data_IF_295488290187
#
_entry.id   IF_295488290187
#
_cell.length_a   1.000
_cell.length_b   1.000
_cell.length_c   1.000
_cell.angle_alpha   90.00
_cell.angle_beta   90.00
_cell.angle_gamma   90.00
#
_symmetry.space_group_name_H-M   'P 1'
#
loop_
_entity.id
_entity.type
_entity.pdbx_description
1 polymer ?
#
# COMPACT_ATOMS: atom_id res chain seq x y z
N UNK A 1 -4.43 -16.80 9.16
CA UNK A 1 -3.22 -17.31 9.50
C UNK A 1 -2.36 -18.42 8.74
N UNK A 2 -3.31 -19.42 8.47
CA UNK A 2 -2.37 -20.88 8.96
C UNK A 2 -1.96 -20.85 6.60
N UNK A 3 -2.88 -20.00 6.34
CA UNK A 3 -2.57 -19.93 4.80
C UNK A 3 -1.01 -18.96 4.58
N UNK A 4 -0.66 -18.04 5.34
CA UNK A 4 0.24 -17.61 5.32
C UNK A 4 1.44 -18.17 5.75
N UNK A 5 1.52 -18.81 6.96
CA UNK A 5 2.34 -20.15 7.50
C UNK A 5 2.77 -21.01 6.15
N UNK A 6 1.75 -21.98 5.37
CA UNK A 6 2.07 -22.84 4.51
C UNK A 6 2.19 -22.06 3.47
N UNK A 7 2.36 -21.01 2.79
CA UNK A 7 2.79 -20.24 1.80
C UNK A 7 4.56 -19.94 2.78
N UNK A 8 4.95 -19.66 3.63
CA UNK A 8 6.23 -19.64 3.97
C UNK A 8 6.94 -21.00 4.06
N UNK A 9 5.79 -21.89 4.15
CA UNK A 9 6.66 -23.29 4.36
C UNK A 9 6.88 -23.68 2.23
N UNK A 10 6.61 -23.20 1.45
CA UNK A 10 6.61 -23.73 0.17
C UNK A 10 5.38 -24.35 -0.68
N UNK A 11 4.17 -24.30 0.36
CA UNK A 11 3.00 -25.26 0.03
C UNK A 11 1.75 -24.36 -0.26
N UNK A 12 2.60 -24.30 -1.86
CA UNK A 12 2.07 -23.25 -2.72
C UNK A 12 0.13 -23.01 -2.82
N UNK A 13 -0.21 -24.39 -2.96
CA UNK A 13 -1.90 -25.46 -3.24
C UNK A 13 -2.55 -24.96 -2.09
N UNK A 14 -2.00 -25.56 -0.69
CA UNK A 14 -3.05 -25.39 0.40
C UNK A 14 -2.86 -23.90 0.90
N UNK A 15 -1.79 -23.11 0.65
CA UNK A 15 -1.87 -21.79 1.37
C UNK A 15 -3.04 -20.84 0.23
N UNK A 16 -3.22 -21.14 -0.68
CA UNK A 16 -4.38 -20.99 -1.59
C UNK A 16 -5.90 -21.43 -1.17
N UNK A 17 -5.75 -22.59 -0.77
CA UNK A 17 -6.85 -23.09 -0.63
C UNK A 17 -7.09 -22.41 1.20
N UNK A 18 -6.52 -22.65 1.92
CA UNK A 18 -6.84 -22.59 3.40
C UNK A 18 -7.34 -20.63 3.28
N UNK A 19 -6.21 -19.86 2.31
CA UNK A 19 -6.79 -18.56 1.89
C UNK A 19 -8.57 -18.25 1.31
N UNK A 20 -8.62 -19.22 0.39
CA UNK A 20 -10.31 -18.99 -0.29
C UNK A 20 -10.79 -19.69 0.92
N UNK A 21 -10.65 -20.76 1.62
CA UNK A 21 -11.74 -20.77 2.85
C UNK A 21 -12.18 -20.05 3.70
N UNK A 22 -11.07 -18.97 4.02
CA UNK A 22 -10.95 -18.07 4.73
C UNK A 22 -12.20 -17.01 4.46
N UNK A 23 -11.86 -16.49 2.99
CA UNK A 23 -12.54 -15.58 2.35
C UNK A 23 -14.24 -15.84 2.14
N UNK A 24 -14.12 -17.27 2.02
CA UNK A 24 -15.78 -17.87 1.85
C UNK A 24 -16.18 -17.67 3.47
N UNK A 25 -15.41 -17.74 4.48
CA UNK A 25 -15.87 -17.56 5.73
C UNK A 25 -16.45 -16.38 5.86
N UNK A 26 -15.54 -15.36 5.47
CA UNK A 26 -15.80 -13.90 5.80
C UNK A 26 -15.26 -13.09 4.61
N UNK A 27 -16.09 -12.78 3.47
CA UNK A 27 -15.80 -11.74 2.35
C UNK A 27 -15.69 -10.39 2.81
N UNK A 28 -15.85 -9.74 3.80
CA UNK A 28 -15.66 -8.61 4.37
C UNK A 28 -14.21 -8.22 4.77
N UNK A 29 -13.81 -9.13 5.67
CA UNK A 29 -12.34 -9.41 6.38
C UNK A 29 -11.18 -8.54 5.67
N UNK A 30 -10.84 -7.44 5.81
CA UNK A 30 -9.50 -6.94 5.40
C UNK A 30 -8.33 -7.84 5.74
N UNK A 31 -8.03 -8.55 6.49
CA UNK A 31 -7.29 -9.25 7.10
C UNK A 31 -7.01 -10.49 5.86
N UNK A 32 -8.08 -11.44 5.55
CA UNK A 32 -8.19 -12.29 4.71
C UNK A 32 -7.68 -12.08 3.31
N UNK A 33 -8.16 -10.88 2.70
CA UNK A 33 -7.39 -10.36 1.84
C UNK A 33 -5.97 -9.46 2.00
N UNK A 34 -5.69 -8.69 2.68
CA UNK A 34 -4.41 -8.67 2.64
C UNK A 34 -3.18 -10.04 2.40
N UNK A 35 -3.89 -10.80 3.39
CA UNK A 35 -2.91 -12.16 3.26
C UNK A 35 -3.21 -12.90 2.02
N UNK A 36 -4.16 -13.01 1.14
CA UNK A 36 -4.60 -13.28 0.24
C UNK A 36 -3.38 -12.30 -1.13
N UNK A 37 -3.61 -11.23 -0.78
CA UNK A 37 -2.05 -10.19 -1.63
C UNK A 37 -1.27 -10.63 -1.73
N UNK A 38 -0.99 -10.92 -0.08
CA UNK A 38 1.00 -11.17 0.55
C UNK A 38 0.82 -12.56 -0.56
N UNK A 39 0.13 -13.69 -0.41
CA UNK A 39 0.26 -15.20 -1.16
C UNK A 39 0.10 -14.94 -2.66
N UNK A 40 -0.54 -14.20 -3.03
CA UNK A 40 -0.20 -13.97 -4.16
C UNK A 40 1.21 -13.64 -4.84
N UNK A 41 1.19 -12.16 -3.93
CA UNK A 41 2.55 -11.20 -4.54
C UNK A 41 3.87 -12.23 -4.24
N UNK A 42 3.63 -13.37 -3.18
CA UNK A 42 5.28 -14.32 -3.43
C UNK A 42 4.95 -15.31 -4.55
N UNK A 43 3.93 -15.31 -5.33
CA UNK A 43 3.95 -15.98 -6.63
C UNK A 43 4.07 -15.03 -7.97
N UNK A 44 4.90 -13.98 -7.95
CA UNK A 44 4.52 -13.24 -8.66
C UNK A 44 3.83 -12.66 -9.45
N UNK A 45 2.06 -12.88 -8.63
CA UNK A 45 1.10 -12.52 -9.68
C UNK A 45 0.64 -11.19 -8.93
N UNK A 46 1.40 -9.93 -9.51
CA UNK A 46 1.55 -9.04 -8.80
C UNK A 46 -0.02 -7.95 -9.01
N UNK A 47 -0.53 -8.11 -10.62
CA UNK A 47 -1.92 -8.01 -10.80
C UNK A 47 -3.16 -7.92 -9.58
N UNK A 48 -2.91 -9.45 -9.55
CA UNK A 48 -4.07 -10.20 -8.58
C UNK A 48 -3.55 -9.54 -7.15
N UNK A 49 -2.66 -9.47 -6.51
CA UNK A 49 -1.96 -8.88 -5.28
C UNK A 49 -2.28 -7.65 -4.90
N UNK A 50 -2.68 -6.72 -6.37
CA UNK A 50 -3.10 -5.38 -6.36
C UNK A 50 -4.37 -5.42 -6.00
N UNK A 51 -5.57 -5.95 -6.60
CA UNK A 51 -6.95 -6.71 -6.74
C UNK A 51 -7.60 -6.19 -4.85
N UNK A 52 -6.33 -7.65 -4.51
CA UNK A 52 -6.72 -7.86 -3.25
C UNK A 52 -6.54 -7.13 -2.41
N UNK A 53 -5.23 -6.09 -2.43
CA UNK A 53 -5.39 -5.50 -1.35
C UNK A 53 -5.78 -4.02 -1.50
N UNK A 54 -6.47 -3.44 -3.17
CA UNK A 54 -7.45 -3.14 -3.27
C UNK A 54 -9.14 -3.20 -2.33
N UNK A 55 -9.34 -4.35 -2.59
CA UNK A 55 -10.79 -5.22 -2.01
C UNK A 55 -10.40 -5.29 -0.47
N UNK A 56 -9.45 -5.39 -0.24
CA UNK A 56 -8.98 -5.04 1.54
C UNK A 56 -9.28 -3.60 2.18
N UNK A 57 -8.44 -2.65 1.36
CA UNK A 57 -8.73 -1.15 1.76
C UNK A 57 -10.04 -0.59 1.13
N UNK A 58 -11.24 -1.56 0.56
CA UNK A 58 -12.77 -1.29 0.79
C UNK A 58 -13.05 -0.90 2.21
N UNK A 59 -12.83 -2.37 2.70
CA UNK A 59 -13.57 -2.48 4.36
C UNK A 59 -12.65 -1.91 5.53
N UNK A 60 -11.35 -1.58 5.21
CA UNK A 60 -10.07 -0.61 6.29
C UNK A 60 -9.71 -0.08 5.24
N UNK A 61 -10.22 1.37 5.02
CA UNK A 61 -8.85 2.71 4.18
C UNK A 61 -7.97 2.97 4.74
N UNK A 62 -7.87 2.75 6.44
CA UNK A 62 -6.84 3.74 6.89
C UNK A 62 -5.49 2.45 7.29
N UNK A 63 -5.80 1.34 6.86
CA UNK A 63 -4.67 0.56 7.10
C UNK A 63 -3.20 0.35 6.30
N UNK A 64 -2.74 1.30 7.35
CA UNK A 64 -1.33 1.79 6.90
C UNK A 64 -0.52 0.78 6.16
N UNK A 65 -0.39 -0.64 6.81
CA UNK A 65 0.18 -1.94 6.31
C UNK A 65 -0.04 -2.33 4.87
N UNK A 66 -1.28 -2.20 4.93
CA UNK A 66 -2.00 -2.70 3.62
C UNK A 66 -1.54 -1.61 2.50
N UNK A 67 -1.78 -0.04 2.78
CA UNK A 67 -1.36 0.91 2.30
C UNK A 67 0.02 1.03 1.72
N UNK A 68 1.24 0.75 2.61
CA UNK A 68 2.31 0.68 2.25
C UNK A 68 2.54 -0.71 1.13
N UNK A 69 2.30 -1.48 1.25
CA UNK A 69 2.62 -2.87 0.70
C UNK A 69 1.79 -2.66 -1.01
N UNK A 70 0.65 -2.06 -1.10
CA UNK A 70 -0.19 -1.43 -2.27
C UNK A 70 0.75 -0.27 -2.87
N UNK A 71 1.27 0.85 -2.13
CA UNK A 71 2.21 1.63 -2.58
C UNK A 71 3.26 1.12 -3.87
N UNK A 72 4.29 -0.30 -3.04
CA UNK A 72 5.69 -0.43 -3.14
C UNK A 72 5.24 -1.61 -4.48
N UNK A 73 3.99 -2.16 -4.21
CA UNK A 73 3.80 -2.88 -5.74
C UNK A 73 3.44 -2.13 -7.18
N UNK A 74 2.31 -0.98 -6.92
CA UNK A 74 2.07 0.26 -7.52
C UNK A 74 3.55 0.62 -8.47
N UNK A 75 4.34 0.78 -7.67
CA UNK A 75 5.75 1.46 -8.45
C UNK A 75 5.98 0.33 -8.91
N UNK A 76 6.94 -0.74 -8.68
CA UNK A 76 6.95 -2.00 -9.28
C UNK A 76 6.10 -2.20 -10.70
N UNK A 77 5.36 -2.17 -10.60
CA UNK A 77 4.24 -2.14 -12.09
C UNK A 77 3.86 -1.37 -12.84
N UNK A 78 4.64 -0.14 -12.28
CA UNK A 78 4.01 1.18 -13.22
C UNK A 78 3.24 1.85 -13.03
N UNK A 79 1.87 1.54 -12.10
CA UNK A 79 1.06 2.04 -12.32
C UNK A 79 1.05 3.32 -10.99
N UNK A 80 1.54 4.22 -11.90
CA UNK A 80 2.17 5.62 -11.10
C UNK A 80 0.94 6.28 -10.93
N UNK A 81 -0.39 6.36 -11.51
CA UNK A 81 -1.37 6.79 -11.23
C UNK A 81 -1.87 6.54 -9.84
N UNK A 82 -1.97 5.08 -9.31
CA UNK A 82 -2.53 4.98 -8.33
C UNK A 82 -1.62 5.00 -7.35
N UNK A 83 -0.57 4.56 -8.13
CA UNK A 83 0.95 4.93 -6.39
C UNK A 83 0.43 6.37 -6.04
N UNK A 84 0.43 7.45 -6.72
CA UNK A 84 -0.03 8.92 -6.05
C UNK A 84 -0.98 8.91 -5.31
N UNK A 85 -1.60 8.56 -5.51
CA UNK A 85 -3.55 8.03 -4.53
C UNK A 85 -3.04 7.74 -3.88
N UNK A 86 -2.06 6.16 -3.17
CA UNK A 86 -1.64 5.77 -1.98
C UNK A 86 -1.32 6.48 -1.43
N UNK A 87 -0.13 7.04 -2.14
CA UNK A 87 1.26 7.94 -1.26
C UNK A 87 0.11 9.00 -0.89
N UNK A 88 -0.67 10.04 -1.16
CA UNK A 88 -1.71 11.18 -0.64
C UNK A 88 -2.65 10.28 0.28
N UNK A 89 -2.86 9.00 0.67
CA UNK A 89 -3.71 8.55 1.61
C UNK A 89 -2.58 8.30 2.81
N UNK A 90 -1.57 7.83 2.46
CA UNK A 90 -0.23 7.84 3.31
C UNK A 90 0.31 9.44 4.10
N UNK A 91 0.06 10.36 3.37
CA UNK A 91 0.20 11.52 3.77
C UNK A 91 -0.69 12.12 4.74
N UNK A 92 -2.34 11.64 3.81
CA UNK A 92 -3.14 12.24 5.11
C UNK A 92 -3.24 11.61 6.52
N UNK A 93 -2.88 10.28 6.24
CA UNK A 93 -2.54 9.49 7.72
C UNK A 93 -1.75 9.70 8.79
N UNK A 94 -0.49 10.34 8.00
CA UNK A 94 0.88 10.21 8.94
C UNK A 94 1.50 11.62 8.28
N UNK A 95 0.84 12.81 8.40
CA UNK A 95 1.39 13.97 7.66
C UNK A 95 2.78 14.21 8.68
N UNK A 96 2.60 13.51 9.90
CA UNK A 96 3.83 14.08 10.85
C UNK A 96 5.30 12.88 10.41
N UNK A 97 5.42 12.41 9.54
CA UNK A 97 6.40 11.90 9.03
C UNK A 97 6.79 12.20 7.70
N UNK A 98 8.34 12.57 7.78
CA UNK A 98 8.93 12.92 6.79
C UNK A 98 8.78 11.84 5.31
N UNK A 99 8.63 11.02 5.49
CA UNK A 99 8.35 9.87 5.03
C UNK A 99 7.84 9.73 4.18
N UNK A 100 6.21 10.32 4.26
CA UNK A 100 5.16 10.12 3.68
C UNK A 100 5.41 11.48 2.37
N UNK A 101 5.44 12.61 3.06
CA UNK A 101 5.44 13.96 2.48
C UNK A 101 6.60 13.57 1.20
N UNK A 102 7.87 13.21 1.52
CA UNK A 102 8.79 12.65 0.53
C UNK A 102 8.05 11.71 -0.51
N UNK A 103 7.26 10.53 -0.09
CA UNK A 103 6.98 9.21 -0.42
C UNK A 103 5.89 10.28 -1.66
N UNK A 104 5.00 11.19 -1.27
CA UNK A 104 4.09 11.73 -2.15
C UNK A 104 4.95 12.62 -3.33
N UNK A 105 5.47 13.12 -2.94
CA UNK A 105 6.46 14.46 -3.80
C UNK A 105 7.53 13.41 -5.13
N UNK A 106 7.72 12.32 -5.01
CA UNK A 106 8.38 11.63 -5.76
C UNK A 106 6.96 10.68 -6.31
N UNK A 107 5.68 10.51 -6.00
CA UNK A 107 4.56 9.97 -7.10
C UNK A 107 4.72 11.07 -8.01
N UNK A 108 4.77 12.18 -7.89
CA UNK A 108 4.25 13.71 -8.95
C UNK A 108 5.69 13.76 -9.67
N UNK A 109 7.18 13.61 -8.86
CA UNK A 109 8.02 13.42 -9.72
C UNK A 109 8.24 12.21 -10.91
N UNK A 110 7.23 10.98 -10.54
CA UNK A 110 7.34 9.80 -11.64
C UNK A 110 6.59 10.12 -12.66
N UNK A 111 5.36 10.89 -12.59
CA UNK A 111 4.26 11.25 -13.43
C UNK A 111 5.27 12.59 -14.04
N UNK A 112 6.20 13.20 -13.78
CA UNK A 112 6.42 14.39 -14.68
C UNK A 112 5.38 15.63 -14.07
N UNK A 113 4.86 15.52 -13.19
CA UNK A 113 4.68 16.93 -12.46
C UNK A 113 5.74 17.34 -11.71
N UNK A 114 7.04 17.73 -12.21
CA UNK A 114 7.76 18.51 -11.21
C UNK A 114 7.45 19.34 -10.21
N UNK A 115 6.42 20.16 -10.90
CA UNK A 115 5.61 21.69 -9.89
C UNK A 115 5.26 21.35 -9.07
N UNK A 116 4.22 20.13 -8.95
CA UNK A 116 3.77 20.06 -7.90
C UNK A 116 4.35 19.11 -7.00
N UNK A 117 5.61 17.85 -7.08
CA UNK A 117 6.76 17.71 -6.06
C UNK A 117 7.29 19.11 -5.84
N UNK A 118 7.73 19.89 -6.65
CA UNK A 118 8.56 20.57 -5.96
C UNK A 118 7.43 21.62 -4.73
N UNK A 119 6.46 21.96 -5.40
CA UNK A 119 5.23 22.83 -3.67
C UNK A 119 5.40 22.22 -2.49
N UNK A 120 5.13 20.48 -2.96
CA UNK A 120 5.09 19.64 -1.65
C UNK A 120 6.19 20.02 -1.13
N UNK A 121 7.53 19.66 -1.33
CA UNK A 121 8.87 19.81 -0.55
C UNK A 121 8.84 21.11 -0.18
N UNK A 122 8.48 22.11 -0.04
CA UNK A 122 8.34 23.33 0.07
C UNK A 122 7.03 23.83 0.88
N UNK A 123 5.83 23.21 0.87
CA UNK A 123 5.04 23.31 1.88
C UNK A 123 5.76 22.13 3.16
N UNK A 124 6.56 21.10 2.92
CA UNK A 124 7.25 20.24 3.86
C UNK A 124 8.26 20.97 4.48
N UNK A 125 8.88 21.78 3.89
CA UNK A 125 10.17 22.15 4.47
C UNK A 125 9.12 23.68 5.76
N UNK A 126 8.47 24.49 5.23
CA UNK A 126 7.55 25.42 5.92
C UNK A 126 6.93 24.70 6.79
N UNK A 127 6.47 23.34 7.00
CA UNK A 127 5.73 22.57 8.22
C UNK A 127 7.24 22.20 9.18
N UNK A 128 8.08 22.01 9.12
CA UNK A 128 9.43 21.80 9.77
C UNK A 128 9.73 23.12 10.61
N UNK A 129 10.02 24.17 9.92
CA UNK A 129 10.34 25.61 10.41
C UNK A 129 9.36 26.12 11.38
N UNK A 130 8.08 25.91 11.54
CA UNK A 130 6.89 26.05 12.68
C UNK A 130 7.29 25.17 13.78
N UNK A 131 7.43 24.17 13.77
CA UNK A 131 7.90 23.06 14.89
C UNK A 131 9.33 23.76 15.52
N UNK A 132 10.14 23.79 14.83
CA UNK A 132 11.31 24.41 15.76
C UNK A 132 11.22 26.09 16.63
N UNK A 133 9.90 26.79 16.17
CA UNK A 133 10.08 27.98 16.65
C UNK A 133 9.11 27.98 18.16
N UNK A 134 8.16 26.84 18.30
CA UNK A 134 8.11 26.64 19.87
C UNK A 134 8.96 25.73 20.44
#
# INVERSE_FOLDING_TARGET
MKGLILNCLGRKEEAFEFVKKGLRNDLTSHVCWHVYGLVQRAYRKYEEAIKCYRNALKFDKENLQILRDLSLLQVQMRDLEGYRETRYQLLKLRAGQRQSWIGYAISHHLIKDYNMAYKILEEFSKSQSVSETQ
#
